data_IF_894912984747
#
_entry.id   IF_894912984747
#
_cell.length_a   1.000
_cell.length_b   1.000
_cell.length_c   1.000
_cell.angle_alpha   90.00
_cell.angle_beta   90.00
_cell.angle_gamma   90.00
#
_symmetry.space_group_name_H-M   'P 1'
#
loop_
_entity.id
_entity.type
_entity.pdbx_description
1 polymer ?
#
# COMPACT_ATOMS: atom_id res chain seq x y z
N UNK A 1 -30.80 -13.37 -6.95
CA UNK A 1 -29.84 -11.99 -6.48
C UNK A 1 -28.64 -13.11 -5.73
N UNK A 2 -28.05 -13.04 -6.59
CA UNK A 2 -26.62 -13.87 -5.27
C UNK A 2 -24.81 -13.02 -5.07
N UNK A 3 -24.68 -12.92 -3.72
CA UNK A 3 -23.47 -12.18 -4.10
C UNK A 3 -22.18 -12.55 -4.88
N UNK A 4 -22.40 -10.73 -5.46
CA UNK A 4 -21.30 -11.00 -6.84
C UNK A 4 -19.61 -11.52 -5.56
N UNK A 5 -19.62 -11.71 -4.71
CA UNK A 5 -18.03 -12.49 -4.35
C UNK A 5 -18.09 -13.72 -4.04
N UNK A 6 -19.51 -14.19 -3.38
CA UNK A 6 -19.05 -15.36 -2.78
C UNK A 6 -20.40 -16.30 -3.43
N UNK A 7 -21.38 -15.72 -4.11
CA UNK A 7 -22.39 -16.83 -4.57
C UNK A 7 -23.76 -16.63 -3.59
N UNK A 8 -23.45 -16.06 -2.14
CA UNK A 8 -24.85 -16.45 -1.04
C UNK A 8 -25.19 -15.66 -1.56
N UNK A 9 -26.41 -15.57 -1.28
CA UNK A 9 -28.14 -15.52 -1.15
C UNK A 9 -28.50 -14.76 0.16
N UNK A 10 -27.90 -14.93 1.10
CA UNK A 10 -28.32 -14.47 2.28
C UNK A 10 -27.41 -13.30 2.17
N UNK A 11 -27.98 -12.10 3.37
CA UNK A 11 -28.01 -11.12 3.94
C UNK A 11 -27.55 -9.93 2.49
N UNK A 12 -28.64 -9.88 1.33
CA UNK A 12 -27.62 -8.97 0.53
C UNK A 12 -27.80 -7.70 0.60
N UNK A 13 -26.61 -7.01 0.56
CA UNK A 13 -26.66 -5.49 0.32
C UNK A 13 -25.58 -4.88 -0.64
N UNK A 14 -26.00 -3.60 -0.72
CA UNK A 14 -24.95 -3.00 -2.18
C UNK A 14 -23.98 -1.94 -1.37
N UNK A 15 -22.69 -2.65 -1.83
CA UNK A 15 -21.15 -1.87 -1.80
C UNK A 15 -20.77 -1.46 -2.62
N UNK A 16 -20.92 0.07 -2.26
CA UNK A 16 -19.66 1.31 -3.04
C UNK A 16 -18.25 0.99 -3.11
N UNK A 17 -17.47 0.85 -4.22
CA UNK A 17 -16.37 0.26 -4.83
C UNK A 17 -15.88 1.36 -5.17
N UNK A 18 -15.48 2.11 -4.17
CA UNK A 18 -14.68 3.60 -4.74
C UNK A 18 -13.43 3.25 -5.18
N UNK A 19 -12.65 4.75 -5.46
CA UNK A 19 -13.35 6.37 -5.84
C UNK A 19 -14.36 6.18 -6.45
N UNK A 20 -15.03 5.43 -7.16
CA UNK A 20 -16.20 5.51 -7.84
C UNK A 20 -17.61 5.14 -7.38
N UNK A 21 -18.17 5.69 -8.18
CA UNK A 21 -19.61 5.08 -7.38
C UNK A 21 -20.69 3.64 -8.09
N UNK A 22 -19.28 3.07 -8.53
CA UNK A 22 -20.31 1.31 -9.19
C UNK A 22 -20.38 0.57 -7.85
N UNK A 23 -21.29 0.19 -7.78
CA UNK A 23 -22.25 -0.95 -7.05
C UNK A 23 -22.13 -2.34 -6.83
N UNK A 24 -21.71 -3.20 -6.38
CA UNK A 24 -22.03 -4.61 -6.20
C UNK A 24 -22.82 -5.11 -5.06
N UNK A 25 -23.14 -6.11 -5.21
CA UNK A 25 -24.38 -7.07 -4.29
C UNK A 25 -23.27 -7.58 -3.77
N UNK A 26 -23.03 -7.79 -2.60
CA UNK A 26 -22.47 -8.74 -0.71
C UNK A 26 -23.32 -9.41 0.05
N UNK A 27 -22.82 -10.32 0.48
CA UNK A 27 -23.89 -10.78 1.42
C UNK A 27 -23.26 -10.24 2.62
N UNK A 28 -23.85 -10.51 3.89
CA UNK A 28 -23.46 -9.65 5.24
C UNK A 28 -22.42 -10.51 5.77
N UNK A 29 -21.73 -11.76 5.53
CA UNK A 29 -20.56 -12.62 5.43
C UNK A 29 -19.30 -11.82 4.60
N UNK A 30 -19.53 -11.74 3.61
CA UNK A 30 -18.80 -10.65 2.84
C UNK A 30 -18.35 -9.22 3.29
N UNK A 31 -19.51 -8.29 4.26
CA UNK A 31 -19.33 -7.02 4.46
C UNK A 31 -18.56 -7.07 5.53
N UNK A 32 -18.72 -8.07 6.65
CA UNK A 32 -18.40 -8.26 7.70
C UNK A 32 -16.44 -8.35 7.76
N UNK A 33 -16.48 -9.54 6.56
CA UNK A 33 -14.72 -10.03 6.50
C UNK A 33 -13.86 -9.23 5.35
N UNK A 34 -15.01 -8.01 5.06
CA UNK A 34 -13.83 -7.04 3.50
C UNK A 34 -12.41 -5.87 4.18
N UNK A 35 -12.90 -5.76 5.81
CA UNK A 35 -11.83 -5.11 6.58
C UNK A 35 -10.77 -5.76 6.17
N UNK A 36 -11.23 -6.77 7.30
CA UNK A 36 -10.07 -7.80 7.40
C UNK A 36 -10.29 -9.01 7.00
N UNK A 37 -9.83 -9.49 5.51
CA UNK A 37 -10.23 -10.46 4.69
C UNK A 37 -9.05 -12.00 5.38
N UNK A 38 -7.59 -11.47 6.39
CA UNK A 38 -6.99 -12.42 6.84
C UNK A 38 -7.38 -13.51 7.83
N UNK A 39 -8.90 -12.58 8.46
CA UNK A 39 -9.66 -13.73 9.71
C UNK A 39 -10.21 -14.74 9.36
N UNK A 40 -10.55 -14.77 7.72
CA UNK A 40 -11.09 -15.54 7.38
C UNK A 40 -10.89 -16.10 6.10
N UNK A 41 -9.75 -16.32 5.61
CA UNK A 41 -9.18 -16.97 4.53
C UNK A 41 -10.20 -18.15 3.68
N UNK A 42 -10.28 -18.35 4.58
CA UNK A 42 -11.40 -20.22 3.67
C UNK A 42 -12.41 -19.21 3.39
N UNK A 43 -13.18 -18.04 3.81
CA UNK A 43 -14.05 -17.62 3.07
C UNK A 43 -14.40 -17.18 1.35
N UNK A 44 -12.58 -16.10 1.44
CA UNK A 44 -12.23 -15.73 0.80
C UNK A 44 -11.83 -16.48 -0.61
N UNK A 45 -11.94 -18.43 -0.38
CA UNK A 45 -11.80 -18.67 -2.02
C UNK A 45 -12.24 -19.09 -2.88
N UNK A 46 -13.76 -18.32 -2.66
CA UNK A 46 -14.40 -17.77 -3.35
C UNK A 46 -13.98 -16.89 -4.72
N UNK A 47 -13.13 -16.31 -4.14
CA UNK A 47 -12.34 -15.11 -4.90
C UNK A 47 -11.54 -15.66 -6.33
N UNK A 48 -11.42 -17.27 -5.96
CA UNK A 48 -11.14 -17.63 -7.13
C UNK A 48 -11.78 -17.40 -8.65
N UNK A 49 -13.06 -17.82 -8.25
CA UNK A 49 -14.48 -17.93 -9.25
C UNK A 49 -14.78 -15.99 -9.89
N UNK A 50 -14.94 -15.29 -8.59
CA UNK A 50 -14.88 -13.89 -8.80
C UNK A 50 -14.36 -13.17 -9.73
N UNK A 51 -12.67 -13.47 -9.28
CA UNK A 51 -11.73 -12.99 -10.09
C UNK A 51 -11.80 -12.92 -11.27
N UNK A 52 -12.69 -14.27 -12.15
CA UNK A 52 -13.34 -14.14 -13.64
C UNK A 52 -13.92 -13.66 -14.15
N UNK A 53 -14.90 -12.45 -13.14
CA UNK A 53 -16.20 -11.97 -13.45
C UNK A 53 -15.65 -10.74 -14.35
N UNK A 54 -17.05 -10.75 -15.20
CA UNK A 54 -17.08 -9.73 -16.19
C UNK A 54 -17.43 -8.32 -16.11
N UNK A 55 -17.79 -8.02 -14.29
CA UNK A 55 -18.31 -6.99 -13.48
C UNK A 55 -16.73 -6.36 -13.46
N UNK A 56 -16.39 -4.88 -13.82
CA UNK A 56 -15.20 -4.91 -13.84
C UNK A 56 -15.29 -3.77 -12.18
N UNK A 57 -16.31 -3.97 -11.40
CA UNK A 57 -16.11 -3.91 -9.75
C UNK A 57 -16.34 -5.05 -8.92
N UNK A 58 -16.65 -5.52 -9.52
CA UNK A 58 -16.22 -6.85 -8.47
C UNK A 58 -14.65 -7.82 -9.29
N UNK A 59 -13.85 -7.56 -10.48
CA UNK A 59 -12.74 -7.23 -10.42
C UNK A 59 -11.80 -6.63 -9.95
N UNK A 60 -12.37 -5.49 -9.72
CA UNK A 60 -11.47 -4.17 -8.55
C UNK A 60 -11.36 -4.67 -7.15
N UNK A 61 -12.76 -5.48 -6.63
CA UNK A 61 -12.87 -5.71 -5.01
C UNK A 61 -12.05 -6.98 -4.95
N UNK A 62 -11.84 -8.59 -6.10
CA UNK A 62 -10.98 -9.37 -6.06
C UNK A 62 -9.91 -9.04 -6.34
N UNK A 63 -9.08 -7.74 -6.77
CA UNK A 63 -8.11 -7.84 -6.85
C UNK A 63 -7.26 -6.79 -5.52
N UNK A 64 -8.21 -6.47 -4.91
CA UNK A 64 -8.08 -5.90 -3.31
C UNK A 64 -7.72 -6.63 -2.46
N UNK A 65 -8.41 -7.65 -2.38
CA UNK A 65 -9.18 -8.40 -1.36
C UNK A 65 -7.53 -9.39 -1.43
N UNK A 66 -7.24 -10.12 -2.94
CA UNK A 66 -6.50 -10.79 -3.14
C UNK A 66 -5.06 -9.48 -2.37
N UNK A 67 -4.93 -8.98 -2.94
CA UNK A 67 -3.69 -8.30 -2.21
C UNK A 67 -3.51 -8.31 -0.90
N UNK A 68 -4.96 -7.86 -0.29
CA UNK A 68 -4.72 -7.87 1.71
C UNK A 68 -4.34 -9.52 1.55
N UNK A 69 -5.30 -10.67 1.13
CA UNK A 69 -4.91 -11.88 1.22
C UNK A 69 -3.53 -12.26 1.43
N UNK A 70 -2.53 -11.29 0.23
CA UNK A 70 -0.98 -11.85 0.07
C UNK A 70 -1.01 -13.25 -1.09
N UNK A 71 -2.06 -13.26 -1.58
CA UNK A 71 -2.58 -14.29 -2.89
C UNK A 71 -1.66 -13.79 -4.34
N UNK A 72 -0.07 -13.75 -4.14
CA UNK A 72 0.49 -13.19 -5.36
C UNK A 72 0.06 -14.44 -6.75
N UNK A 73 0.28 -15.78 -6.47
CA UNK A 73 -0.01 -16.58 -7.51
C UNK A 73 -1.50 -16.30 -8.28
N UNK A 74 -2.48 -15.78 -7.43
CA UNK A 74 -3.68 -15.61 -7.88
C UNK A 74 -3.80 -13.80 -8.96
N UNK A 75 -3.08 -12.87 -8.12
CA UNK A 75 -3.04 -11.84 -8.73
C UNK A 75 -2.19 -11.78 -9.84
N UNK A 76 -1.11 -12.77 -10.50
CA UNK A 76 -0.57 -12.85 -11.23
C UNK A 76 -1.52 -13.27 -12.38
N UNK A 77 -2.26 -13.92 -12.35
CA UNK A 77 -3.71 -15.08 -12.98
C UNK A 77 -4.84 -13.75 -13.31
N UNK A 78 -4.72 -13.04 -12.44
CA UNK A 78 -6.06 -11.74 -12.34
C UNK A 78 -5.54 -10.87 -13.89
N UNK A 79 -6.48 -10.94 -14.84
CA UNK A 79 -6.14 -9.54 -15.76
C UNK A 79 -7.34 -8.85 -15.51
N UNK A 80 -6.40 -7.66 -15.39
CA UNK A 80 -7.31 -6.34 -15.43
C UNK A 80 -6.80 -5.49 -16.92
N UNK A 81 -8.14 -4.74 -17.27
CA UNK A 81 -7.74 -3.63 -18.23
C UNK A 81 -6.75 -2.60 -17.76
N UNK A 82 -6.11 -2.11 -17.89
CA UNK A 82 -5.15 -0.51 -18.21
C UNK A 82 -5.84 0.59 -16.37
N UNK A 83 -7.28 0.86 -17.28
CA UNK A 83 -7.90 1.73 -16.33
C UNK A 83 -8.71 1.07 -15.08
N UNK A 84 -9.47 -0.16 -14.92
CA UNK A 84 -9.93 -1.34 -14.07
C UNK A 84 -8.45 -1.36 -12.95
N UNK A 85 -7.38 -1.87 -12.99
CA UNK A 85 -6.55 -1.32 -12.63
C UNK A 85 -6.04 -0.39 -12.08
N UNK A 86 -5.74 0.41 -12.20
CA UNK A 86 -5.68 1.82 -11.97
C UNK A 86 -6.90 2.81 -10.91
N UNK A 87 -8.15 1.88 -11.13
CA UNK A 87 -8.77 1.97 -10.21
C UNK A 87 -8.52 1.21 -8.96
N UNK A 88 -8.41 0.09 -9.15
CA UNK A 88 -8.37 -0.90 -8.11
C UNK A 88 -7.14 -0.10 -7.01
N UNK A 89 -6.09 0.03 -7.87
CA UNK A 89 -5.19 0.35 -6.62
C UNK A 89 -4.95 2.06 -6.00
N UNK A 90 -5.76 2.75 -6.78
CA UNK A 90 -6.05 4.05 -6.16
C UNK A 90 -6.73 3.83 -4.95
N UNK A 91 -8.38 2.45 -4.79
CA UNK A 91 -8.80 2.22 -3.58
C UNK A 91 -7.47 1.58 -2.33
N UNK A 92 -6.82 1.23 -2.92
CA UNK A 92 -5.92 0.57 -1.54
C UNK A 92 -4.84 1.97 -1.50
N UNK A 93 -4.66 3.08 -1.85
CA UNK A 93 -4.00 3.73 -1.30
C UNK A 93 -4.27 4.33 -0.53
N UNK A 94 -6.15 5.22 -0.56
CA UNK A 94 -6.85 5.57 0.47
C UNK A 94 -7.36 4.71 1.78
N UNK A 95 -7.03 3.40 1.69
CA UNK A 95 -7.40 2.62 1.96
C UNK A 95 -6.18 2.70 3.09
N UNK A 96 -5.13 2.95 3.15
CA UNK A 96 -3.38 3.37 3.49
C UNK A 96 -3.11 2.19 3.18
N UNK A 97 -3.52 0.80 2.60
CA UNK A 97 -2.53 -0.08 1.90
C UNK A 97 -1.75 0.42 0.66
N UNK A 98 -0.68 0.87 0.52
CA UNK A 98 0.39 1.08 -0.05
C UNK A 98 0.81 -0.05 -0.66
N UNK A 99 0.90 0.00 -1.62
CA UNK A 99 0.94 -1.57 -2.33
C UNK A 99 2.61 -1.64 -1.77
N UNK A 100 2.82 -2.97 -1.25
CA UNK A 100 4.18 -3.68 -0.68
C UNK A 100 5.10 -3.78 -2.15
N UNK A 101 4.98 -3.13 -3.66
CA UNK A 101 5.37 -2.70 -4.67
C UNK A 101 6.39 -1.43 -4.37
N UNK A 102 6.11 0.07 -3.17
CA UNK A 102 6.97 0.51 -3.07
C UNK A 102 8.47 0.05 -2.93
N UNK A 103 9.03 0.41 -3.60
CA UNK A 103 10.83 -0.02 -4.11
C UNK A 103 10.88 0.33 -2.60
N UNK A 104 11.86 -0.45 -1.35
CA UNK A 104 12.53 -0.15 -0.22
C UNK A 104 13.33 1.25 -0.31
N UNK A 105 13.39 2.09 0.70
CA UNK A 105 14.19 2.67 0.81
C UNK A 105 15.73 1.97 1.06
N UNK A 106 16.52 2.79 0.32
CA UNK A 106 17.97 1.91 0.35
C UNK A 106 18.67 3.42 0.53
N UNK A 107 20.19 2.61 1.39
CA UNK A 107 20.38 3.94 1.87
C UNK A 107 22.26 3.54 0.62
N UNK A 108 22.61 4.75 1.06
CA UNK A 108 24.30 4.75 0.32
C UNK A 108 24.74 3.42 -0.19
N UNK A 109 24.77 2.23 0.63
CA UNK A 109 25.31 1.03 0.68
C UNK A 109 24.61 -0.20 -0.23
N UNK A 110 22.82 0.15 -0.13
CA UNK A 110 22.07 -0.90 -0.75
C UNK A 110 21.66 -1.52 0.52
N UNK A 111 21.69 -0.72 1.87
CA UNK A 111 20.50 -1.57 3.22
C UNK A 111 19.34 -0.82 3.15
N UNK A 112 18.50 -1.82 3.44
CA UNK A 112 17.22 -1.77 3.21
C UNK A 112 16.54 -0.51 4.37
N UNK A 113 15.85 0.86 4.66
CA UNK A 113 15.80 1.60 5.60
C UNK A 113 14.24 1.36 5.57
N UNK A 114 14.12 1.28 7.21
CA UNK A 114 12.50 1.40 7.97
C UNK A 114 11.94 1.88 8.90
N UNK A 115 11.11 2.37 9.18
CA UNK A 115 10.58 4.04 9.61
C UNK A 115 11.51 3.22 11.74
N UNK A 116 11.92 4.48 11.98
CA UNK A 116 12.50 4.21 13.92
C UNK A 116 14.49 3.81 13.23
N UNK A 117 14.57 3.81 11.98
CA UNK A 117 16.12 3.59 11.91
C UNK A 117 16.81 4.63 12.26
N UNK A 118 17.93 4.25 12.72
CA UNK A 118 18.89 5.17 12.97
C UNK A 118 19.91 5.19 11.71
N UNK A 119 20.57 6.23 11.22
CA UNK A 119 21.23 6.48 9.79
C UNK A 119 22.17 7.92 10.01
N UNK A 120 23.36 7.60 9.14
CA UNK A 120 24.37 8.98 9.37
C UNK A 120 24.84 9.36 8.34
N UNK A 121 24.62 10.64 8.15
CA UNK A 121 24.64 11.44 6.60
C UNK A 121 26.06 11.06 6.10
N UNK A 122 26.23 10.72 5.16
CA UNK A 122 27.40 10.76 4.48
C UNK A 122 28.17 11.62 3.56
N UNK A 123 27.39 12.49 3.29
CA UNK A 123 27.64 13.57 2.51
C UNK A 123 26.83 15.18 3.35
N UNK A 124 28.09 16.12 2.84
CA UNK A 124 26.97 16.97 4.03
C UNK A 124 26.28 17.94 2.73
N UNK A 125 24.96 17.58 3.46
CA UNK A 125 23.69 18.41 2.92
C UNK A 125 22.94 19.73 3.24
N UNK A 126 23.00 20.60 2.35
CA UNK A 126 22.52 21.79 2.38
C UNK A 126 20.77 22.02 2.52
N UNK A 127 20.22 22.09 3.47
CA UNK A 127 18.93 21.74 3.96
C UNK A 127 17.99 23.38 3.65
N UNK A 128 17.54 23.31 2.84
CA UNK A 128 16.75 24.31 2.10
C UNK A 128 15.56 24.65 2.87
N UNK A 129 14.90 25.67 3.36
CA UNK A 129 13.73 25.96 4.22
C UNK A 129 14.26 25.98 5.90
N UNK A 130 15.58 24.89 6.09
CA UNK A 130 16.01 25.38 7.80
C UNK A 130 17.01 25.85 7.76
N UNK A 131 17.90 26.84 7.12
CA UNK A 131 18.97 27.55 7.05
C UNK A 131 20.10 27.07 7.69
N UNK A 132 20.38 25.79 7.56
CA UNK A 132 21.44 25.09 7.99
C UNK A 132 22.11 23.99 6.84
N UNK A 133 23.03 23.46 7.69
CA UNK A 133 23.66 22.26 6.46
C UNK A 133 24.06 21.15 7.55
N UNK A 134 23.62 19.97 7.17
CA UNK A 134 23.78 18.62 7.82
C UNK A 134 25.12 18.71 7.12
N UNK A 135 25.60 18.42 8.24
CA UNK A 135 27.46 18.06 7.97
C UNK A 135 27.37 16.60 7.93
N UNK A 136 28.74 16.32 7.17
CA UNK A 136 28.95 14.73 7.47
C UNK A 136 28.93 14.08 8.32
N UNK A 137 28.45 12.58 9.01
CA UNK A 137 28.65 12.19 9.97
C UNK A 137 27.86 12.57 11.07
N UNK A 138 26.31 13.35 10.58
CA UNK A 138 25.53 13.80 11.12
C UNK A 138 24.92 12.40 11.63
N UNK A 139 24.51 11.67 12.59
CA UNK A 139 23.62 10.99 13.28
C UNK A 139 21.80 11.02 12.83
N UNK A 140 21.15 10.80 12.30
CA UNK A 140 19.74 10.98 12.50
C UNK A 140 18.94 9.73 12.58
N UNK A 141 18.14 9.85 13.87
CA UNK A 141 17.73 8.80 14.76
C UNK A 141 15.68 8.80 14.46
N UNK A 142 15.38 7.82 14.13
CA UNK A 142 13.86 7.71 14.34
C UNK A 142 13.53 8.64 12.80
N UNK A 143 13.77 8.09 11.76
CA UNK A 143 13.68 8.38 10.38
C UNK A 143 12.22 7.63 10.20
N UNK A 144 11.25 8.94 9.08
CA UNK A 144 10.08 8.39 8.94
C UNK A 144 10.33 8.44 7.18
N UNK A 145 9.51 7.62 6.67
CA UNK A 145 9.58 7.20 4.90
C UNK A 145 8.65 8.72 5.04
N UNK A 146 8.63 9.61 4.05
CA UNK A 146 8.22 10.19 3.11
C UNK A 146 7.29 9.83 2.18
N UNK A 147 5.72 9.60 2.31
CA UNK A 147 4.61 9.70 1.94
C UNK A 147 4.80 10.04 0.01
N UNK A 148 4.75 8.89 -0.68
CA UNK A 148 4.80 8.72 -2.25
C UNK A 148 6.33 9.14 -2.77
N UNK A 149 7.28 9.08 -1.90
CA UNK A 149 8.69 9.25 -2.51
C UNK A 149 9.50 7.94 -2.02
N UNK A 150 9.74 7.21 -2.55
CA UNK A 150 10.89 6.46 -2.41
C UNK A 150 12.43 6.90 -2.00
N UNK A 151 12.81 7.72 -2.44
CA UNK A 151 14.14 8.76 -2.61
C UNK A 151 14.31 9.08 -1.40
N UNK A 152 13.36 9.55 -0.70
CA UNK A 152 13.65 10.64 0.61
C UNK A 152 12.67 9.99 1.95
N UNK A 153 13.45 10.36 2.66
CA UNK A 153 13.10 10.12 4.23
C UNK A 153 13.09 11.34 5.02
N UNK A 154 12.31 11.24 5.88
CA UNK A 154 12.17 12.32 6.99
C UNK A 154 13.02 11.87 8.35
N UNK A 155 13.70 12.73 8.73
CA UNK A 155 14.27 12.94 9.38
C UNK A 155 14.32 14.18 10.92
N UNK A 156 14.81 13.70 12.17
CA UNK A 156 14.81 14.96 12.83
C UNK A 156 16.58 15.26 13.16
N UNK A 157 16.94 16.73 12.52
CA UNK A 157 18.40 17.09 12.62
C UNK A 157 18.22 18.46 13.12
N UNK A 158 19.20 18.80 14.82
CA UNK A 158 19.16 20.02 15.59
C UNK A 158 17.99 20.23 15.88
N UNK A 159 16.58 19.45 15.99
CA UNK A 159 15.40 19.59 16.51
C UNK A 159 14.08 19.83 15.37
N UNK A 160 14.97 20.22 14.15
CA UNK A 160 14.47 20.35 13.13
C UNK A 160 13.82 19.41 12.32
N UNK A 161 12.41 19.00 11.79
CA UNK A 161 12.52 17.73 10.69
C UNK A 161 12.51 18.35 9.24
N UNK A 162 13.28 17.68 8.73
CA UNK A 162 13.76 17.36 7.08
C UNK A 162 13.57 16.48 6.05
N UNK A 163 13.65 17.05 5.24
CA UNK A 163 13.53 15.72 4.10
C UNK A 163 14.89 15.23 3.45
N UNK A 164 15.48 14.04 3.38
CA UNK A 164 17.06 14.31 3.29
C UNK A 164 17.03 13.03 2.39
N UNK A 165 17.75 12.68 1.15
CA UNK A 165 17.70 11.96 0.13
C UNK A 165 18.50 10.45 0.69
N UNK A 166 17.94 9.48 0.68
CA UNK A 166 18.41 8.23 0.82
C UNK A 166 19.69 7.89 0.15
N UNK A 167 19.87 8.07 -0.45
CA UNK A 167 21.60 7.86 -1.10
C UNK A 167 22.64 8.64 -0.52
N UNK A 168 22.36 9.35 0.25
CA UNK A 168 23.40 10.59 1.02
C UNK A 168 23.37 9.58 2.67
N UNK A 169 22.47 8.93 2.55
CA UNK A 169 22.65 8.37 4.13
C UNK A 169 23.20 6.90 4.55
N UNK A 170 23.79 6.79 5.31
CA UNK A 170 24.12 5.06 5.53
C UNK A 170 23.75 4.58 7.13
N UNK A 171 23.20 3.31 7.15
CA UNK A 171 22.21 2.33 7.99
C UNK A 171 23.39 2.37 9.62
N UNK A 172 22.81 3.25 10.65
CA UNK A 172 23.63 1.90 11.62
C UNK A 172 23.26 1.06 12.13
#
# INVERSE_FOLDING_TARGET
MACDLCGSEEGLSPYTVTPKEDTITICGTCTASIDEPTKDEKHWNCLHDSMWSTEPAVQVMAYRLLTKLGAQDQLDMLYLEDDVKAWAEEGLVEEGLEAENAEPVRDANGTILVEGDSVSIIKDLVVKGAGFTAKQGTTVKNIRMAPGDPLHIQGKVNGTSIFIISAFLKKL
#
